data_IF_721039930141
#
_entry.id   IF_721039930141
#
_cell.length_a   1.000
_cell.length_b   1.000
_cell.length_c   1.000
_cell.angle_alpha   90.00
_cell.angle_beta   90.00
_cell.angle_gamma   90.00
#
_symmetry.space_group_name_H-M   'P 1'
#
loop_
_entity.id
_entity.type
_entity.pdbx_description
1 polymer ?
#
# COMPACT_ATOMS: atom_id res chain seq x y z
N UNK A 1 -75.81 16.87 -12.22
CA UNK A 1 -74.50 17.53 -13.16
C UNK A 1 -73.89 18.00 -12.21
N UNK A 2 -72.37 17.89 -12.08
CA UNK A 2 -71.21 18.23 -11.48
C UNK A 2 -70.88 20.13 -11.98
N UNK A 3 -70.09 20.82 -11.43
CA UNK A 3 -69.47 20.89 -10.34
C UNK A 3 -68.99 22.26 -9.50
N UNK A 4 -68.70 22.60 -8.53
CA UNK A 4 -67.39 23.25 -8.48
C UNK A 4 -67.21 23.09 -6.80
N UNK A 5 -65.84 22.52 -6.80
CA UNK A 5 -64.80 21.82 -5.81
C UNK A 5 -63.94 23.53 -5.55
N UNK A 6 -63.52 23.48 -3.82
CA UNK A 6 -62.82 24.49 -3.07
C UNK A 6 -61.77 23.79 -3.31
N UNK A 7 -60.32 24.55 -3.56
CA UNK A 7 -58.80 23.85 -3.59
C UNK A 7 -58.45 23.68 -2.42
N UNK A 8 -58.11 22.03 -2.99
CA UNK A 8 -56.85 21.44 -2.20
C UNK A 8 -55.32 21.94 -2.35
N UNK A 9 -55.25 22.38 -0.75
CA UNK A 9 -53.74 22.34 -0.98
C UNK A 9 -52.72 21.67 -0.99
N UNK A 10 -51.55 21.98 -1.82
CA UNK A 10 -50.39 21.30 -2.29
C UNK A 10 -50.12 20.27 -1.09
N UNK A 11 -50.12 19.40 -0.77
CA UNK A 11 -49.57 18.65 0.38
C UNK A 11 -48.13 18.00 -0.32
N UNK A 12 -47.13 18.78 -0.03
CA UNK A 12 -45.48 18.82 -0.04
C UNK A 12 -45.25 17.31 0.16
N UNK A 13 -44.98 16.22 -0.66
CA UNK A 13 -44.74 15.25 -0.45
C UNK A 13 -42.71 15.06 -0.16
N UNK A 14 -42.69 14.96 0.75
CA UNK A 14 -41.42 14.78 0.88
C UNK A 14 -40.65 13.94 0.29
N UNK A 15 -39.80 14.68 -0.94
CA UNK A 15 -38.65 14.26 -1.88
C UNK A 15 -37.76 13.11 -1.18
N UNK A 16 -38.45 11.61 -1.33
CA UNK A 16 -37.26 10.69 -1.24
C UNK A 16 -35.86 11.07 -2.21
N UNK A 17 -34.95 11.76 -0.92
CA UNK A 17 -33.03 11.70 -2.06
C UNK A 17 -32.94 10.36 -2.04
N UNK A 18 -32.76 10.19 -3.29
CA UNK A 18 -32.44 8.63 -3.93
C UNK A 18 -31.16 8.59 -3.48
N UNK A 19 -31.25 7.82 -2.34
CA UNK A 19 -30.02 7.28 -1.83
C UNK A 19 -28.78 6.70 -2.91
N UNK A 20 -27.88 7.36 -2.72
CA UNK A 20 -26.57 7.14 -3.82
C UNK A 20 -26.34 5.43 -3.18
N UNK A 21 -26.41 4.10 -3.79
CA UNK A 21 -26.10 2.92 -3.33
C UNK A 21 -24.51 3.16 -3.07
N UNK A 22 -23.68 3.21 -1.85
CA UNK A 22 -22.43 2.70 -1.51
C UNK A 22 -22.41 1.22 -1.78
N UNK A 23 -21.78 0.83 -2.81
CA UNK A 23 -21.33 -0.71 -2.70
C UNK A 23 -20.49 -0.90 -1.55
N UNK A 24 -21.26 -1.76 -0.48
CA UNK A 24 -20.23 -2.67 0.65
C UNK A 24 -18.93 -2.95 0.27
N UNK A 25 -18.22 -2.44 0.56
CA UNK A 25 -16.59 -3.38 0.68
C UNK A 25 -16.21 -4.85 0.99
N UNK A 26 -15.32 -5.58 0.55
CA UNK A 26 -15.43 -6.80 0.73
C UNK A 26 -14.90 -6.96 2.34
N UNK A 27 -14.17 -6.08 2.87
CA UNK A 27 -13.49 -5.66 4.39
C UNK A 27 -14.98 -5.61 5.18
N UNK A 28 -15.76 -4.61 4.89
CA UNK A 28 -16.75 -4.21 5.47
C UNK A 28 -17.84 -5.30 5.79
N UNK A 29 -17.58 -6.17 4.65
CA UNK A 29 -19.18 -7.44 4.92
C UNK A 29 -18.03 -8.57 5.62
N UNK A 30 -16.73 -8.57 5.84
CA UNK A 30 -16.27 -9.43 6.53
C UNK A 30 -16.18 -9.34 8.20
N UNK A 31 -16.02 -7.96 8.30
CA UNK A 31 -16.01 -7.40 9.56
C UNK A 31 -17.54 -7.57 10.17
N UNK A 32 -18.72 -7.33 9.47
CA UNK A 32 -19.93 -7.69 9.91
C UNK A 32 -20.19 -9.41 10.00
N UNK A 33 -19.46 -10.24 9.24
CA UNK A 33 -19.50 -11.35 9.51
C UNK A 33 -18.54 -11.88 11.34
N UNK A 34 -18.06 -11.18 10.71
CA UNK A 34 -16.75 -11.47 12.31
C UNK A 34 -17.89 -11.05 13.43
N UNK A 35 -18.26 -9.67 13.63
CA UNK A 35 -19.35 -9.36 14.83
C UNK A 35 -20.18 -10.43 15.15
N UNK A 36 -20.90 -10.64 13.72
CA UNK A 36 -22.16 -11.80 13.90
C UNK A 36 -21.44 -13.13 14.70
N UNK A 37 -20.58 -13.17 13.91
CA UNK A 37 -19.81 -14.78 14.53
C UNK A 37 -19.45 -14.65 16.09
N UNK A 38 -19.10 -13.59 16.47
CA UNK A 38 -19.04 -12.86 18.21
C UNK A 38 -19.83 -13.13 18.58
N UNK A 39 -21.15 -12.63 18.49
CA UNK A 39 -22.04 -12.67 19.18
C UNK A 39 -22.97 -11.69 19.23
N UNK A 40 -22.55 -10.52 18.62
CA UNK A 40 -22.64 -9.51 18.63
C UNK A 40 -24.43 -9.49 17.86
N UNK A 41 -25.21 -8.24 18.39
CA UNK A 41 -26.88 -8.34 18.11
C UNK A 41 -26.63 -7.53 16.62
N UNK A 42 -27.79 -7.66 15.56
CA UNK A 42 -27.41 -7.93 14.98
C UNK A 42 -27.87 -5.87 14.22
N UNK A 43 -28.48 -5.69 15.49
CA UNK A 43 -29.20 -4.53 15.40
C UNK A 43 -28.00 -3.21 15.82
N UNK A 44 -26.84 -3.66 16.70
CA UNK A 44 -25.84 -2.81 17.05
C UNK A 44 -24.78 -3.07 15.67
N UNK A 45 -24.39 -4.01 15.03
CA UNK A 45 -24.17 -4.19 13.88
C UNK A 45 -24.34 -3.63 12.76
N UNK A 46 -25.99 -3.44 12.50
CA UNK A 46 -26.91 -2.54 11.61
C UNK A 46 -26.26 -0.97 11.87
N UNK A 47 -26.27 -0.67 13.28
CA UNK A 47 -26.07 1.09 13.90
C UNK A 47 -24.64 1.27 13.10
N UNK A 48 -23.70 0.25 13.74
CA UNK A 48 -22.00 0.62 13.28
C UNK A 48 -22.11 0.59 12.33
N UNK A 49 -22.26 -0.24 11.42
CA UNK A 49 -21.39 0.10 9.63
C UNK A 49 -23.14 1.30 9.04
N UNK A 50 -23.64 1.67 10.08
CA UNK A 50 -25.01 2.64 8.99
C UNK A 50 -25.63 2.07 7.73
N UNK A 51 -25.57 0.54 7.72
CA UNK A 51 -26.16 -0.19 6.76
C UNK A 51 -27.91 0.00 7.29
N UNK A 52 -28.62 -1.29 6.32
CA UNK A 52 -29.54 -1.44 6.62
C UNK A 52 -29.97 -2.92 6.66
N UNK A 53 -30.91 -3.02 7.98
CA UNK A 53 -31.54 -4.74 8.21
C UNK A 53 -31.34 -5.78 7.14
N UNK A 54 -32.20 -5.19 5.97
CA UNK A 54 -31.95 -5.81 4.70
C UNK A 54 -30.61 -6.26 4.02
N UNK A 55 -29.85 -5.24 4.14
CA UNK A 55 -27.96 -5.45 3.63
C UNK A 55 -27.44 -6.20 4.60
N UNK A 56 -27.37 -5.62 5.50
CA UNK A 56 -26.89 -6.91 6.66
C UNK A 56 -27.29 -8.43 6.98
N UNK A 57 -28.59 -8.66 6.42
CA UNK A 57 -28.96 -9.87 6.32
C UNK A 57 -28.85 -10.65 5.38
N UNK A 58 -28.42 -9.92 4.04
CA UNK A 58 -28.04 -10.77 2.70
C UNK A 58 -27.14 -11.10 3.07
N UNK A 59 -25.84 -9.96 3.33
CA UNK A 59 -24.12 -9.89 4.02
C UNK A 59 -24.52 -11.67 4.64
N UNK A 60 -24.83 -11.84 5.76
CA UNK A 60 -24.94 -12.82 6.65
C UNK A 60 -25.30 -14.32 6.17
N UNK A 61 -26.51 -14.25 5.07
CA UNK A 61 -27.08 -14.85 4.31
C UNK A 61 -25.81 -15.84 3.49
N UNK A 62 -24.62 -14.54 2.64
CA UNK A 62 -23.78 -14.99 1.96
C UNK A 62 -22.65 -15.31 2.45
N UNK A 63 -22.20 -15.79 3.59
CA UNK A 63 -20.99 -15.73 4.61
C UNK A 63 -19.96 -16.51 3.70
N UNK A 64 -20.19 -17.86 3.39
CA UNK A 64 -19.53 -18.84 2.97
C UNK A 64 -18.44 -18.07 1.54
N UNK A 65 -19.31 -17.60 0.56
CA UNK A 65 -19.23 -17.09 -0.21
C UNK A 65 -18.03 -15.57 -0.25
N UNK A 66 -18.37 -14.90 0.57
CA UNK A 66 -17.74 -13.61 1.26
C UNK A 66 -16.26 -14.08 1.58
N UNK A 67 -16.63 -15.01 2.52
CA UNK A 67 -14.92 -15.80 3.31
C UNK A 67 -14.03 -16.18 2.22
N UNK A 68 -14.47 -17.16 1.35
CA UNK A 68 -13.72 -17.92 0.38
C UNK A 68 -13.49 -16.75 -0.59
N UNK A 69 -14.33 -15.48 -1.02
CA UNK A 69 -13.62 -14.33 -1.75
C UNK A 69 -12.11 -13.79 -0.85
N UNK A 70 -12.37 -13.32 0.63
CA UNK A 70 -11.54 -12.97 1.07
C UNK A 70 -9.99 -13.91 1.37
N UNK A 71 -10.15 -15.25 1.72
CA UNK A 71 -9.28 -16.04 0.97
C UNK A 71 -8.56 -15.83 0.46
N UNK A 72 -9.28 -16.29 -1.00
CA UNK A 72 -9.00 -15.68 -2.26
C UNK A 72 -7.90 -14.38 -2.55
N UNK A 73 -8.29 -12.98 -1.69
CA UNK A 73 -7.75 -12.14 -1.87
C UNK A 73 -6.84 -12.33 -1.03
N UNK A 74 -6.58 -12.84 0.11
CA UNK A 74 -5.06 -13.33 0.99
C UNK A 74 -4.39 -14.44 0.60
N UNK A 75 -4.79 -15.29 -0.41
CA UNK A 75 -4.00 -16.10 -0.79
C UNK A 75 -3.41 -15.46 -2.11
N UNK A 76 -4.22 -14.69 -2.71
CA UNK A 76 -3.41 -14.02 -3.99
C UNK A 76 -2.14 -12.84 -3.48
N UNK A 77 -2.53 -12.37 -2.18
CA UNK A 77 -1.69 -11.32 -2.10
C UNK A 77 -0.25 -12.64 -1.08
N UNK A 78 -0.39 -12.89 -0.65
CA UNK A 78 0.75 -14.25 0.36
C UNK A 78 1.18 -14.67 -0.99
N UNK A 79 0.64 -15.17 -1.82
CA UNK A 79 1.35 -16.10 -3.23
C UNK A 79 1.86 -15.06 -4.04
N UNK A 80 1.12 -13.83 -4.22
CA UNK A 80 2.10 -12.57 -4.95
C UNK A 80 3.70 -12.35 -3.53
N UNK A 81 3.16 -11.85 -2.75
CA UNK A 81 4.55 -11.94 -1.51
C UNK A 81 5.61 -12.90 -1.75
N UNK A 82 5.20 -14.12 -2.08
CA UNK A 82 6.01 -15.40 -2.13
C UNK A 82 7.04 -15.34 -3.64
N UNK A 83 6.22 -15.58 -4.52
CA UNK A 83 5.87 -15.30 -5.83
C UNK A 83 6.78 -14.31 -6.46
N UNK A 84 7.29 -13.19 -5.48
CA UNK A 84 8.36 -12.65 -6.09
C UNK A 84 9.32 -12.61 -5.23
N UNK A 85 9.43 -13.42 -4.48
CA UNK A 85 11.40 -13.49 -4.12
C UNK A 85 12.39 -14.40 -4.39
N UNK A 86 12.76 -13.86 -5.03
CA UNK A 86 14.27 -13.65 -5.47
C UNK A 86 14.55 -13.60 -3.49
N UNK A 87 14.92 -14.94 -3.27
CA UNK A 87 15.31 -14.50 -1.30
C UNK A 87 16.02 -13.59 -1.09
N UNK A 88 17.29 -13.32 -2.22
CA UNK A 88 18.47 -12.48 -1.86
C UNK A 88 18.08 -10.90 -2.01
N UNK A 89 17.18 -10.46 -3.21
CA UNK A 89 16.67 -9.32 -3.10
C UNK A 89 15.71 -8.92 -1.48
N UNK A 90 15.39 -9.78 -1.17
CA UNK A 90 14.23 -9.71 -0.16
C UNK A 90 15.58 -9.04 1.18
N UNK A 91 16.17 -9.83 1.43
CA UNK A 91 17.54 -9.96 2.01
C UNK A 91 18.50 -8.46 1.95
N UNK A 92 18.55 -8.46 0.84
CA UNK A 92 19.37 -7.30 0.44
C UNK A 92 18.18 -6.13 0.71
N UNK A 93 17.48 -5.61 0.19
CA UNK A 93 16.40 -4.91 0.74
C UNK A 93 15.83 -4.29 2.09
N UNK A 94 16.25 -5.46 2.68
CA UNK A 94 16.16 -5.37 4.62
C UNK A 94 17.75 -4.65 5.14
N UNK A 95 18.26 -5.25 4.50
CA UNK A 95 19.63 -4.81 4.87
C UNK A 95 20.04 -3.60 4.40
N UNK A 96 19.17 -2.77 3.58
CA UNK A 96 19.16 -1.97 3.05
C UNK A 96 18.66 -0.35 3.69
N UNK A 97 17.26 -0.84 3.44
CA UNK A 97 16.30 0.00 4.69
C UNK A 97 17.05 -0.36 6.59
N UNK A 98 17.60 -1.40 6.58
CA UNK A 98 18.12 -1.36 8.07
C UNK A 98 19.38 0.08 8.35
N UNK A 99 19.92 -0.09 7.62
CA UNK A 99 21.13 0.73 6.88
C UNK A 99 20.71 2.37 6.99
N UNK A 100 19.48 2.53 5.97
CA UNK A 100 19.07 3.76 6.47
C UNK A 100 18.85 4.48 7.48
N UNK A 101 17.49 3.42 8.02
CA UNK A 101 17.45 3.54 9.47
C UNK A 101 18.40 4.22 10.43
N UNK A 102 19.33 3.42 10.17
CA UNK A 102 20.62 3.68 10.97
C UNK A 102 21.28 5.29 10.77
N UNK A 103 21.18 5.83 9.41
CA UNK A 103 21.89 6.73 9.13
C UNK A 103 20.69 8.16 9.29
N UNK A 104 19.50 7.84 9.61
CA UNK A 104 18.48 8.86 10.27
C UNK A 104 18.75 8.95 11.44
N UNK A 105 18.79 8.10 12.13
CA UNK A 105 19.58 7.73 13.72
C UNK A 105 20.53 8.82 14.01
N UNK A 106 21.51 8.79 13.30
CA UNK A 106 23.16 9.69 13.37
C UNK A 106 23.00 10.70 12.66
N UNK A 107 21.86 11.01 12.05
CA UNK A 107 20.96 12.44 11.40
C UNK A 107 22.68 12.89 10.10
N UNK A 108 22.46 11.54 9.57
CA UNK A 108 23.72 11.73 8.18
C UNK A 108 22.47 11.76 7.45
N UNK A 109 22.39 12.72 6.27
CA UNK A 109 22.23 13.29 4.92
C UNK A 109 22.25 11.70 4.36
N UNK A 110 21.33 10.82 3.75
CA UNK A 110 21.29 9.76 2.80
C UNK A 110 20.42 10.22 1.09
N UNK A 111 21.20 9.97 0.28
CA UNK A 111 20.86 10.34 -1.51
C UNK A 111 20.70 9.04 -1.56
N UNK A 112 19.71 9.52 -3.02
CA UNK A 112 19.50 8.36 -3.97
C UNK A 112 20.57 7.49 -4.38
N UNK A 113 21.85 8.34 -4.93
CA UNK A 113 23.20 8.04 -4.99
C UNK A 113 23.81 6.98 -4.03
N UNK A 114 23.90 7.26 -2.81
CA UNK A 114 24.53 6.61 -2.09
C UNK A 114 23.13 5.12 -1.75
N UNK A 115 22.12 5.43 -1.89
CA UNK A 115 20.99 4.08 -1.98
C UNK A 115 21.52 3.04 -2.94
N UNK A 116 21.49 3.54 -3.77
CA UNK A 116 21.72 3.17 -5.03
C UNK A 116 23.14 2.27 -4.70
N UNK A 117 24.38 2.93 -4.57
CA UNK A 117 25.28 2.34 -3.94
C UNK A 117 25.11 1.22 -3.20
N UNK A 118 24.95 2.01 -2.16
CA UNK A 118 24.51 0.82 -0.73
C UNK A 118 24.02 -0.28 -1.08
N UNK A 119 22.94 -0.06 -2.28
CA UNK A 119 21.86 -1.56 -2.30
C UNK A 119 23.05 -2.84 -3.44
N UNK A 120 23.64 -1.87 -4.44
CA UNK A 120 24.72 -2.61 -5.08
C UNK A 120 25.98 -3.49 -4.23
N UNK A 121 26.45 -2.43 -3.19
CA UNK A 121 27.40 -3.49 -2.03
C UNK A 121 26.34 -4.71 -1.40
N UNK A 122 25.48 -4.43 -0.91
CA UNK A 122 24.88 -5.34 0.31
C UNK A 122 24.22 -6.37 -1.01
N UNK A 123 23.87 -6.44 -2.34
CA UNK A 123 23.59 -7.62 -2.87
C UNK A 123 24.52 -8.42 -3.28
N UNK A 124 25.87 -7.76 -3.76
CA UNK A 124 27.25 -8.80 -3.62
C UNK A 124 27.48 -9.12 -2.37
N UNK A 125 27.24 -8.74 -1.04
CA UNK A 125 27.60 -9.63 0.16
C UNK A 125 26.89 -10.48 -0.23
N UNK A 126 25.58 -10.32 -0.32
CA UNK A 126 24.36 -11.60 -0.19
C UNK A 126 24.38 -12.72 -1.07
N UNK A 127 25.29 -12.36 -2.73
CA UNK A 127 25.35 -13.27 -3.77
C UNK A 127 26.62 -13.90 -2.62
N UNK A 128 27.74 -13.42 -2.35
CA UNK A 128 28.96 -14.46 -1.97
C UNK A 128 28.67 -15.31 -0.57
N UNK A 129 27.51 -15.05 0.25
CA UNK A 129 26.92 -16.18 0.70
C UNK A 129 26.25 -17.27 0.75
N UNK A 130 25.66 -16.92 -0.26
CA UNK A 130 24.67 -18.22 -1.31
C UNK A 130 25.51 -19.41 -2.02
N UNK A 131 25.14 -20.22 -1.98
CA UNK A 131 25.71 -21.85 -3.21
C UNK A 131 25.62 -21.04 -4.28
N UNK A 132 26.79 -21.95 -5.24
CA UNK A 132 26.72 -20.84 -6.55
C UNK A 132 25.72 -21.70 -7.65
N UNK A 133 24.77 -22.40 -7.16
CA UNK A 133 23.17 -22.86 -7.83
C UNK A 133 22.49 -21.95 -7.15
N UNK A 134 22.16 -21.07 -6.28
CA UNK A 134 21.34 -20.39 -5.76
C UNK A 134 21.67 -18.77 -6.13
N UNK A 135 22.97 -18.46 -6.57
CA UNK A 135 23.26 -17.26 -7.22
C UNK A 135 22.58 -16.60 -7.94
N UNK A 136 22.42 -15.48 -8.49
CA UNK A 136 21.62 -14.75 -9.66
C UNK A 136 22.78 -14.37 -10.19
N UNK A 137 22.26 -15.31 -11.54
CA UNK A 137 23.29 -15.47 -12.65
C UNK A 137 23.10 -14.17 -13.62
N UNK A 138 22.44 -12.88 -13.42
CA UNK A 138 22.90 -11.61 -13.46
C UNK A 138 22.85 -10.97 -12.60
N UNK A 139 23.38 -9.52 -12.65
CA UNK A 139 23.69 -8.40 -11.68
C UNK A 139 22.70 -7.85 -11.17
N UNK A 140 22.59 -7.49 -10.44
CA UNK A 140 21.35 -6.43 -9.57
C UNK A 140 21.40 -4.94 -10.71
N UNK A 141 20.41 -5.07 -10.92
CA UNK A 141 19.69 -3.58 -11.82
C UNK A 141 19.06 -2.78 -11.04
N UNK A 142 20.11 -1.91 -10.41
CA UNK A 142 19.54 -0.68 -9.56
C UNK A 142 18.57 0.67 -10.90
N UNK A 143 17.49 -0.48 -11.28
CA UNK A 143 16.84 0.39 -11.75
C UNK A 143 15.89 1.95 -10.89
N UNK A 144 15.58 2.81 -12.03
CA UNK A 144 14.68 3.67 -11.03
C UNK A 144 13.35 3.26 -10.51
N UNK A 145 12.79 2.15 -11.61
CA UNK A 145 11.67 1.32 -11.36
C UNK A 145 11.44 1.20 -10.08
N UNK A 146 12.91 -0.29 -10.23
CA UNK A 146 13.28 -1.41 -8.99
C UNK A 146 12.94 0.20 -7.77
N UNK A 147 13.88 1.25 -7.60
CA UNK A 147 14.32 2.29 -6.60
C UNK A 147 12.95 2.70 -6.30
N UNK A 148 11.47 3.35 -6.77
CA UNK A 148 10.45 3.74 -6.84
C UNK A 148 9.88 2.50 -5.94
N UNK A 149 9.66 1.31 -6.07
CA UNK A 149 9.10 0.30 -5.41
C UNK A 149 9.90 -0.28 -4.85
N UNK A 150 11.19 0.04 -4.11
CA UNK A 150 11.59 -0.38 -2.65
C UNK A 150 11.27 1.37 -2.04
N UNK A 151 11.50 2.11 -2.20
CA UNK A 151 11.03 3.32 -1.55
C UNK A 151 9.22 3.53 -1.17
N UNK A 152 8.41 2.80 -1.92
CA UNK A 152 7.29 2.64 -1.50
C UNK A 152 7.22 1.96 -0.51
N UNK A 153 7.62 0.40 -0.52
CA UNK A 153 7.47 -0.67 0.15
C UNK A 153 8.20 0.03 1.95
N UNK A 154 9.38 0.68 1.96
CA UNK A 154 10.15 1.15 3.45
C UNK A 154 9.19 2.32 3.97
N UNK A 155 8.28 2.93 3.13
CA UNK A 155 7.68 4.44 3.30
C UNK A 155 9.04 5.71 3.85
N UNK A 156 10.04 4.89 2.70
CA UNK A 156 10.58 6.16 2.59
C UNK A 156 9.97 7.66 1.67
N UNK A 157 9.35 8.30 2.82
CA UNK A 157 8.22 9.89 1.79
C UNK A 157 9.11 11.09 2.04
N UNK A 158 10.39 10.96 2.37
CA UNK A 158 11.23 12.28 2.23
C UNK A 158 12.05 12.18 1.77
N UNK A 159 12.62 11.09 0.97
CA UNK A 159 13.86 11.40 0.55
C UNK A 159 13.98 12.09 -0.49
N UNK A 160 14.02 13.67 -1.09
CA UNK A 160 13.65 14.26 -2.46
C UNK A 160 14.52 13.58 -3.31
N UNK A 161 13.53 13.16 -4.14
CA UNK A 161 14.92 12.74 -5.61
C UNK A 161 15.36 14.22 -6.24
N UNK A 162 16.35 14.31 -6.37
CA UNK A 162 16.69 15.55 -7.03
C UNK A 162 17.07 14.73 -8.16
N UNK A 163 16.31 15.02 -9.25
CA UNK A 163 16.73 14.65 -10.76
C UNK A 163 16.49 16.30 -11.26
N UNK A 164 17.77 16.59 -11.72
CA UNK A 164 18.01 17.51 -12.47
C UNK A 164 19.32 17.75 -13.24
N UNK A 165 19.82 17.79 -13.97
CA UNK A 165 20.91 17.71 -14.95
C UNK A 165 21.57 19.34 -14.52
N UNK A 166 22.74 18.97 -14.15
CA UNK A 166 23.75 20.40 -14.03
C UNK A 166 24.90 19.83 -15.59
N UNK A 167 24.11 20.68 -16.68
CA UNK A 167 25.08 20.35 -17.63
C UNK A 167 26.22 21.53 -17.39
N UNK A 168 27.39 20.95 -18.01
CA UNK A 168 28.49 22.37 -18.29
C UNK A 168 28.59 23.25 -17.91
N UNK A 169 30.52 23.84 -17.26
CA UNK A 169 31.20 23.94 -17.55
C UNK A 169 32.31 24.03 -16.74
N UNK A 170 33.08 23.76 -17.26
CA UNK A 170 34.65 23.77 -15.90
C UNK A 170 35.31 24.69 -17.05
N UNK A 171 35.96 25.90 -16.18
CA UNK A 171 37.51 25.36 -15.98
C UNK A 171 38.09 25.75 -14.81
N UNK A 172 39.57 25.68 -14.78
CA UNK A 172 40.29 25.28 -14.01
C UNK A 172 41.13 26.89 -13.02
N UNK A 173 41.15 26.83 -11.45
CA UNK A 173 42.28 26.62 -10.87
C UNK A 173 41.67 26.55 -9.28
N UNK A 174 42.95 26.43 -8.30
CA UNK A 174 44.47 26.79 -8.16
C UNK A 174 44.08 26.05 -6.33
N UNK A 175 45.18 24.89 -6.37
CA UNK A 175 45.80 25.06 -5.25
C UNK A 175 45.49 24.69 -4.09
N UNK A 176 46.55 23.63 -2.94
CA UNK A 176 47.08 23.66 -1.39
C UNK A 176 45.67 23.45 -0.35
N UNK A 177 46.15 22.58 0.51
CA UNK A 177 47.28 21.71 0.78
C UNK A 177 47.05 20.86 2.02
N UNK A 178 46.92 19.95 2.35
CA UNK A 178 47.27 18.98 3.55
C UNK A 178 47.56 19.56 5.18
N UNK A 179 47.13 19.48 5.98
CA UNK A 179 47.11 19.42 7.41
C UNK A 179 46.06 18.85 8.22
N UNK A 180 45.71 17.88 8.99
CA UNK A 180 46.47 17.46 10.18
C UNK A 180 46.48 16.44 10.35
#
# INVERSE_FOLDING_TARGET
MQPKHPATSPIISPNVAKKTWKSVTLEVKLDIIHRHERGEKTNSIVRYHGLTPATVSTILKSTDSIKKAGDTVSSLQAKRITQTRDSAMDKMESLLEMWINDQVHCCMPVSTVLIIAKAHSLWEDVQAQLPEEEKAKTPFGASKGWFDHFRKRVGLHNIQTTGESASADRPAADVFVCLS
#
